data_IF_533518840656
#
_entry.id   IF_533518840656
#
_cell.length_a   1.000
_cell.length_b   1.000
_cell.length_c   1.000
_cell.angle_alpha   90.00
_cell.angle_beta   90.00
_cell.angle_gamma   90.00
#
_symmetry.space_group_name_H-M   'P 1'
#
loop_
_entity.id
_entity.type
_entity.pdbx_description
1 polymer ?
#
# COMPACT_ATOMS: atom_id res chain seq x y z
N UNK A 1 5.66 16.94 -10.95
CA UNK A 1 5.98 16.91 -9.27
C UNK A 1 7.45 16.35 -9.22
N UNK A 2 8.05 17.14 -8.04
CA UNK A 2 9.40 16.26 -8.04
C UNK A 2 9.51 14.82 -7.97
N UNK A 3 10.46 14.65 -7.67
CA UNK A 3 10.88 12.86 -7.53
C UNK A 3 10.26 12.74 -5.98
N UNK A 4 11.13 13.38 -5.06
CA UNK A 4 11.00 13.27 -3.76
C UNK A 4 9.35 13.02 -3.40
N UNK A 5 8.28 14.30 -4.19
CA UNK A 5 6.78 14.10 -3.78
C UNK A 5 6.45 13.05 -3.98
N UNK A 6 6.72 13.27 -5.82
CA UNK A 6 6.51 11.62 -5.96
C UNK A 6 6.40 10.09 -5.46
N UNK A 7 7.89 10.06 -4.52
CA UNK A 7 8.48 8.61 -4.35
C UNK A 7 7.11 8.48 -2.46
N UNK A 8 6.39 9.68 -2.22
CA UNK A 8 5.66 9.72 -0.94
C UNK A 8 4.23 9.16 -1.75
N UNK A 9 3.69 9.86 -2.71
CA UNK A 9 2.52 9.63 -3.25
C UNK A 9 1.91 8.45 -3.94
N UNK A 10 3.35 8.20 -4.71
CA UNK A 10 3.44 6.81 -5.59
C UNK A 10 2.45 5.48 -4.62
N UNK A 11 2.50 5.11 -3.73
CA UNK A 11 1.50 4.13 -3.04
C UNK A 11 0.23 4.33 -2.84
N UNK A 12 -0.15 5.80 -2.75
CA UNK A 12 -1.42 5.95 -3.43
C UNK A 12 -1.62 5.64 -4.50
N UNK A 13 -1.23 6.12 -5.34
CA UNK A 13 -1.40 5.58 -7.11
C UNK A 13 -1.64 4.23 -7.48
N UNK A 14 -0.70 3.36 -6.51
CA UNK A 14 -0.66 1.99 -7.19
C UNK A 14 -2.34 1.58 -6.36
N UNK A 15 -2.26 1.78 -4.98
CA UNK A 15 -3.69 1.61 -4.23
C UNK A 15 -5.00 1.59 -5.41
N UNK A 16 -4.86 2.68 -5.85
CA UNK A 16 -5.95 3.22 -6.79
C UNK A 16 -6.06 2.76 -8.14
N UNK A 17 -4.83 2.73 -8.67
CA UNK A 17 -4.84 1.93 -10.03
C UNK A 17 -5.04 0.09 -9.69
N UNK A 18 -4.72 -0.42 -8.61
CA UNK A 18 -5.13 -2.03 -8.30
C UNK A 18 -6.42 -1.80 -7.76
N UNK A 19 -6.92 -1.13 -7.34
CA UNK A 19 -8.36 -1.09 -6.84
C UNK A 19 -9.58 -1.12 -7.83
N UNK A 20 -9.28 0.25 -8.80
CA UNK A 20 -9.78 0.39 -9.81
C UNK A 20 -9.84 -1.32 -10.94
N UNK A 21 -8.54 -1.85 -11.06
CA UNK A 21 -8.30 -2.96 -11.57
C UNK A 21 -8.71 -4.04 -11.32
N UNK A 22 -8.89 -4.58 -9.60
CA UNK A 22 -9.73 -5.57 -9.15
C UNK A 22 -11.38 -5.04 -9.27
N UNK A 23 -11.74 -3.93 -8.99
CA UNK A 23 -13.29 -3.92 -9.44
C UNK A 23 -13.58 -3.93 -10.66
N UNK A 24 -12.84 -3.75 -11.65
CA UNK A 24 -12.91 -4.13 -12.95
C UNK A 24 -13.12 -5.88 -13.25
N UNK A 25 -11.64 -6.19 -12.37
CA UNK A 25 -11.57 -7.87 -12.84
C UNK A 25 -13.52 -8.44 -12.17
N UNK A 26 -13.27 -7.69 -10.99
CA UNK A 26 -14.76 -8.63 -10.13
C UNK A 26 -15.84 -8.49 -11.49
N UNK A 27 -16.24 -7.47 -12.38
CA UNK A 27 -16.65 -7.45 -13.01
C UNK A 27 -17.17 -8.15 -14.43
N UNK A 28 -15.72 -8.75 -14.54
CA UNK A 28 -16.10 -10.01 -15.13
C UNK A 28 -17.16 -10.78 -15.19
N UNK A 29 -18.05 -11.68 -15.80
CA UNK A 29 -19.01 -12.54 -15.96
C UNK A 29 -18.97 -13.69 -16.11
N UNK A 30 -17.42 -13.97 -16.84
CA UNK A 30 -16.89 -15.11 -16.81
C UNK A 30 -16.36 -15.91 -15.94
N UNK A 31 -16.29 -14.69 -14.61
CA UNK A 31 -15.42 -15.72 -13.54
C UNK A 31 -16.25 -16.03 -12.61
N UNK A 32 -15.51 -17.15 -11.87
CA UNK A 32 -16.34 -18.06 -10.98
C UNK A 32 -16.35 -17.14 -9.81
N UNK A 33 -17.67 -17.44 -9.07
CA UNK A 33 -17.60 -16.90 -7.83
C UNK A 33 -17.01 -16.86 -6.77
N UNK A 34 -15.98 -17.90 -6.36
CA UNK A 34 -14.87 -18.23 -5.64
C UNK A 34 -14.01 -16.63 -6.25
N UNK A 35 -13.48 -16.90 -6.90
CA UNK A 35 -12.46 -15.71 -7.66
C UNK A 35 -13.17 -14.63 -7.23
N UNK A 36 -14.19 -14.16 -7.42
CA UNK A 36 -14.53 -12.67 -7.28
C UNK A 36 -14.54 -12.74 -5.59
N UNK A 37 -15.03 -13.81 -4.73
CA UNK A 37 -14.49 -13.44 -3.58
C UNK A 37 -13.11 -12.96 -3.24
N UNK A 38 -12.27 -13.82 -3.37
CA UNK A 38 -11.15 -13.42 -3.34
C UNK A 38 -10.13 -12.02 -3.99
N UNK A 39 -11.10 -11.67 -4.92
CA UNK A 39 -10.48 -10.47 -5.19
C UNK A 39 -11.46 -9.08 -4.22
N UNK A 40 -12.32 -9.80 -3.64
CA UNK A 40 -13.24 -9.05 -2.55
C UNK A 40 -11.79 -8.87 -1.43
N UNK A 41 -11.41 -10.05 -1.08
CA UNK A 41 -10.25 -10.10 0.27
C UNK A 41 -9.47 -9.40 -0.23
N UNK A 42 -8.81 -9.10 -1.30
CA UNK A 42 -7.68 -8.24 -1.94
C UNK A 42 -8.04 -7.02 -2.02
N UNK A 43 -9.34 -6.40 -1.79
CA UNK A 43 -9.50 -5.46 -1.79
C UNK A 43 -9.41 -5.11 -0.82
N UNK A 44 -9.98 -5.54 0.61
CA UNK A 44 -10.09 -5.64 1.70
C UNK A 44 -8.51 -4.85 2.23
N UNK A 45 -7.32 -6.32 1.61
CA UNK A 45 -6.07 -6.41 2.28
C UNK A 45 -5.70 -4.72 1.67
N UNK A 46 -5.67 -4.59 0.57
CA UNK A 46 -5.23 -3.30 -0.47
C UNK A 46 -5.47 -2.23 0.70
N UNK A 47 -6.64 -1.90 1.04
CA UNK A 47 -7.86 -1.04 1.72
C UNK A 47 -7.06 -0.82 3.01
N UNK A 48 -6.51 -2.08 3.58
CA UNK A 48 -6.02 -1.70 5.02
C UNK A 48 -4.29 -1.44 4.56
N UNK A 49 -3.56 -2.06 3.89
CA UNK A 49 -2.57 -1.56 3.68
C UNK A 49 -2.55 0.17 3.29
N UNK A 50 -3.17 0.63 2.56
CA UNK A 50 -3.52 1.83 2.69
C UNK A 50 -3.61 2.93 3.66
N UNK A 51 -4.70 2.33 4.52
CA UNK A 51 -5.30 2.83 6.15
C UNK A 51 -3.64 3.01 6.93
N UNK A 52 -2.44 2.00 7.05
CA UNK A 52 -1.40 1.29 7.06
C UNK A 52 -0.64 2.73 7.13
N UNK A 53 -0.10 2.11 5.63
CA UNK A 53 0.36 3.58 5.31
C UNK A 53 -0.11 4.97 5.58
N UNK A 54 -0.89 5.60 5.02
CA UNK A 54 -2.02 6.85 5.55
C UNK A 54 -1.40 7.04 7.28
N UNK A 55 -1.28 6.12 8.22
CA UNK A 55 -1.35 6.32 9.28
C UNK A 55 0.29 7.05 9.41
N UNK A 56 1.38 6.24 8.70
CA UNK A 56 2.66 6.33 9.01
C UNK A 56 2.85 7.87 8.00
N UNK A 57 2.44 7.88 7.37
CA UNK A 57 2.74 9.12 6.35
C UNK A 57 2.10 10.22 7.46
N UNK A 58 1.15 10.28 7.88
CA UNK A 58 0.39 11.68 8.74
C UNK A 58 1.29 11.54 10.00
N UNK A 59 1.74 10.26 10.55
CA UNK A 59 2.67 10.49 11.93
C UNK A 59 4.40 10.76 11.65
N UNK A 60 4.62 10.82 10.48
CA UNK A 60 5.87 11.39 9.34
C UNK A 60 5.80 12.77 9.37
N UNK A 61 4.90 13.27 8.93
CA UNK A 61 4.76 14.72 8.91
C UNK A 61 4.65 15.27 10.23
N UNK A 62 3.93 14.83 11.34
CA UNK A 62 3.80 14.99 12.46
C UNK A 62 5.15 15.47 13.49
N UNK A 63 6.43 14.52 13.46
CA UNK A 63 7.61 14.11 13.57
C UNK A 63 8.39 15.25 13.05
N UNK A 64 8.40 15.29 11.91
CA UNK A 64 8.69 16.47 11.14
C UNK A 64 8.69 18.09 11.42
N UNK A 65 7.20 17.90 12.03
CA UNK A 65 7.00 19.20 12.67
C UNK A 65 7.75 19.13 14.09
N UNK A 66 7.40 18.10 14.85
CA UNK A 66 7.83 17.97 16.16
C UNK A 66 9.73 18.49 16.25
N UNK A 67 10.01 18.01 15.04
CA UNK A 67 11.58 18.39 15.51
C UNK A 67 11.94 20.02 15.60
N UNK A 68 11.00 20.87 14.95
CA UNK A 68 10.94 21.99 14.79
C UNK A 68 10.72 22.48 16.23
N UNK A 69 10.47 22.18 17.09
CA UNK A 69 9.68 22.16 18.74
C UNK A 69 10.47 21.00 19.42
N UNK A 70 10.79 20.06 19.27
CA UNK A 70 11.26 19.75 20.63
C UNK A 70 12.71 18.94 20.05
N UNK A 71 13.40 19.33 18.88
CA UNK A 71 14.56 18.93 18.55
C UNK A 71 15.17 17.67 18.18
N UNK A 72 16.22 17.29 18.36
CA UNK A 72 16.82 16.33 17.40
C UNK A 72 15.77 14.78 18.59
N UNK A 73 15.31 14.75 19.39
CA UNK A 73 14.69 13.84 19.57
C UNK A 73 13.86 13.32 18.92
N UNK A 74 12.77 13.57 18.19
CA UNK A 74 11.75 13.55 17.15
C UNK A 74 12.34 13.21 15.74
N UNK A 75 13.45 13.14 15.57
CA UNK A 75 13.94 12.59 14.56
C UNK A 75 14.16 10.99 14.27
N UNK A 76 14.04 10.19 15.44
CA UNK A 76 14.01 8.88 15.40
C UNK A 76 12.53 8.80 15.13
N UNK A 77 11.53 9.62 15.22
CA UNK A 77 10.14 9.14 14.62
C UNK A 77 10.33 9.75 13.46
N UNK A 78 11.18 10.91 12.66
CA UNK A 78 11.33 10.86 11.11
C UNK A 78 12.42 9.56 10.73
N UNK A 79 12.86 8.63 11.26
CA UNK A 79 13.63 7.75 10.38
C UNK A 79 12.72 6.59 10.80
N UNK A 80 12.16 6.17 11.45
CA UNK A 80 11.50 4.79 11.50
C UNK A 80 10.08 5.23 11.09
N UNK A 81 9.32 6.42 10.67
CA UNK A 81 8.50 6.62 9.53
C UNK A 81 8.70 6.55 8.33
N UNK A 82 9.45 7.33 8.27
CA UNK A 82 9.89 6.80 6.68
C UNK A 82 10.57 5.44 6.33
N UNK A 83 11.21 4.76 7.35
CA UNK A 83 11.57 3.48 7.09
C UNK A 83 10.30 2.49 6.38
N UNK A 84 9.48 2.90 7.64
CA UNK A 84 8.12 1.76 7.72
C UNK A 84 7.26 2.24 6.07
N UNK A 85 7.03 3.34 6.05
CA UNK A 85 6.65 3.81 4.50
C UNK A 85 7.59 3.30 3.46
N UNK A 86 8.49 3.48 3.62
CA UNK A 86 9.53 2.29 2.28
C UNK A 86 9.30 1.08 2.82
N UNK A 87 9.56 0.35 3.40
CA UNK A 87 8.65 -1.18 4.03
C UNK A 87 7.42 -1.50 2.88
N UNK A 88 6.68 -0.85 3.47
CA UNK A 88 5.36 -0.77 3.10
C UNK A 88 5.56 -0.67 1.62
N UNK A 89 6.43 0.14 1.10
CA UNK A 89 6.23 0.05 -0.56
C UNK A 89 6.72 -0.72 -1.40
N UNK A 90 7.72 -1.07 -0.63
CA UNK A 90 8.79 -2.55 -1.12
C UNK A 90 8.10 -4.01 -1.14
N UNK A 91 6.95 -4.07 -0.20
CA UNK A 91 6.21 -4.89 -0.08
C UNK A 91 5.07 -4.98 -1.36
N UNK A 92 4.39 -3.92 -1.20
CA UNK A 92 3.39 -3.50 -2.45
C UNK A 92 4.24 -3.89 -3.37
N UNK A 93 5.12 -3.17 -4.38
CA UNK A 93 5.56 -3.47 -5.65
C UNK A 93 6.49 -4.99 -5.60
N UNK A 94 7.03 -5.47 -4.81
CA UNK A 94 7.86 -7.13 -4.95
C UNK A 94 7.39 -7.56 -3.95
N UNK A 95 6.47 -8.33 -3.04
CA UNK A 95 5.52 -8.88 -3.38
C UNK A 95 4.21 -9.05 -3.21
N UNK A 96 3.05 -7.95 -3.32
CA UNK A 96 1.47 -8.10 -3.58
C UNK A 96 1.63 -8.63 -4.78
N UNK A 97 1.88 -7.66 -5.73
CA UNK A 97 1.62 -8.31 -7.39
C UNK A 97 1.91 -9.76 -7.56
N UNK A 98 2.75 -9.82 -7.12
CA UNK A 98 3.07 -11.62 -7.42
C UNK A 98 2.56 -12.24 -6.54
N UNK A 99 2.03 -11.87 -5.85
CA UNK A 99 0.99 -13.27 -4.51
C UNK A 99 -0.78 -13.01 -5.33
N UNK A 100 -0.73 -11.95 -5.72
CA UNK A 100 -2.28 -10.93 -5.60
C UNK A 100 -2.74 -12.61 -7.17
N UNK A 101 -1.70 -12.10 -8.13
CA UNK A 101 -2.31 -13.31 -9.25
C UNK A 101 -2.25 -14.73 -9.04
N UNK A 102 -1.39 -14.96 -8.42
CA UNK A 102 -1.38 -16.29 -7.91
C UNK A 102 -2.48 -17.13 -7.17
N UNK A 103 -2.63 -16.00 -6.08
CA UNK A 103 -4.17 -16.24 -5.13
C UNK A 103 -5.22 -16.19 -5.64
N UNK A 104 -5.67 -15.14 -6.85
CA UNK A 104 -7.00 -14.79 -7.86
C UNK A 104 -7.07 -16.34 -8.14
N UNK A 105 -5.83 -16.93 -8.87
CA UNK A 105 -6.37 -18.20 -9.74
C UNK A 105 -6.01 -19.65 -8.98
N UNK A 106 -5.93 -19.51 -7.77
CA UNK A 106 -5.93 -20.76 -7.11
C UNK A 106 -4.63 -21.79 -7.58
N UNK A 107 -3.02 -20.91 -7.77
CA UNK A 107 -2.35 -21.27 -8.22
C UNK A 107 -1.25 -21.53 -7.29
N UNK A 108 -1.61 -22.83 -6.38
CA UNK A 108 -0.67 -22.97 -5.23
C UNK A 108 1.24 -23.25 -5.53
N UNK A 109 1.18 -22.79 -6.93
CA UNK A 109 2.60 -22.88 -7.27
C UNK A 109 3.86 -21.99 -6.96
N UNK A 110 3.28 -20.96 -5.96
CA UNK A 110 4.09 -19.93 -5.49
C UNK A 110 4.32 -19.86 -4.37
#
# INVERSE_FOLDING_TARGET
MSKIVNWFIEPFQIFWSEFQYLRNSKKDSNRPDKEKGRIKELQGFNFLLLLVYSIFFVTFYVYVIMVFIVGIEALLGVLFGFLLMALIKWVQKNKYFKRRDAFIKNDALL
#
